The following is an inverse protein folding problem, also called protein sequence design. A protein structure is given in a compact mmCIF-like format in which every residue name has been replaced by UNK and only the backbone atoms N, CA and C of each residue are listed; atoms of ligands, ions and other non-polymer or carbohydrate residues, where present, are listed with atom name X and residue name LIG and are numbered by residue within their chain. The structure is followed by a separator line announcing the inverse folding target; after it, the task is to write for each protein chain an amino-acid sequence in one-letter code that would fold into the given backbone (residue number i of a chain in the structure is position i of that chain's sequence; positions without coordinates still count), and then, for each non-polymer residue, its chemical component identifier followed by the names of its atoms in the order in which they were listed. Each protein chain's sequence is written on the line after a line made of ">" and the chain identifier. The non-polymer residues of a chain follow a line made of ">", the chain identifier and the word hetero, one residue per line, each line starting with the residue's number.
data_IF_174922707990
#
_entry.id   IF_174922707990
#
_cell.length_a   1.000
_cell.length_b   1.000
_cell.length_c   1.000
_cell.angle_alpha   90.00
_cell.angle_beta   90.00
_cell.angle_gamma   90.00
#
_symmetry.space_group_name_H-M   'P 1'
#
loop_
_entity.id
_entity.type
_entity.pdbx_description
1 polymer ?
#
# COMPACT_ATOMS: atom_id res chain seq x y z
N UNK A 1 10.89 -14.18 -22.78
CA UNK A 1 9.22 -14.03 -22.27
C UNK A 1 9.28 -13.00 -21.19
N UNK A 2 8.54 -11.94 -21.11
CA UNK A 2 8.48 -11.08 -20.09
C UNK A 2 7.60 -11.37 -19.11
N UNK A 3 8.62 -11.52 -17.83
CA UNK A 3 7.98 -12.34 -16.50
C UNK A 3 7.03 -11.08 -16.71
N UNK A 4 5.65 -11.94 -15.71
CA UNK A 4 4.62 -11.44 -15.50
C UNK A 4 4.62 -10.45 -13.78
N UNK A 5 4.12 -8.97 -14.51
CA UNK A 5 4.24 -8.15 -13.10
C UNK A 5 3.46 -8.40 -11.88
N UNK A 6 4.26 -8.61 -10.73
CA UNK A 6 3.29 -9.21 -9.50
C UNK A 6 3.27 -8.31 -8.55
N UNK A 7 1.99 -7.62 -8.36
CA UNK A 7 1.81 -6.43 -7.57
C UNK A 7 0.83 -6.49 -6.19
N UNK A 8 1.10 -6.32 -4.65
CA UNK A 8 0.47 -6.57 -3.67
C UNK A 8 0.00 -5.10 -3.18
N UNK A 9 -1.64 -5.48 -3.29
CA UNK A 9 -2.20 -4.08 -2.71
C UNK A 9 -2.43 -4.57 -1.08
N UNK A 10 -2.37 -2.85 -0.21
CA UNK A 10 -2.13 -2.42 1.05
C UNK A 10 -3.49 -1.53 1.19
N UNK A 11 -5.05 -1.89 1.80
CA UNK A 11 -5.89 -0.64 2.35
C UNK A 11 -5.63 -0.42 3.72
N UNK A 12 -5.48 0.92 3.79
CA UNK A 12 -5.19 1.35 5.24
C UNK A 12 -6.42 1.55 6.21
N UNK A 13 -7.77 0.53 5.71
CA UNK A 13 -8.92 1.06 6.15
C UNK A 13 -9.95 -0.25 5.75
N UNK A 14 -10.63 -0.93 6.82
CA UNK A 14 -11.55 -1.79 6.94
C UNK A 14 -13.26 -1.40 6.85
N UNK A 15 -12.92 -0.14 6.33
CA UNK A 15 -14.83 0.47 6.21
C UNK A 15 -15.10 -0.24 4.73
N UNK A 16 -16.13 -0.84 4.77
CA UNK A 16 -16.63 -1.74 3.00
C UNK A 16 -16.94 -0.35 2.40
N UNK A 17 -17.30 0.63 2.80
CA UNK A 17 -17.40 1.60 1.29
C UNK A 17 -16.18 2.83 1.66
N UNK A 18 -14.89 2.25 1.73
CA UNK A 18 -13.78 2.89 1.81
C UNK A 18 -13.08 3.87 0.47
N UNK A 19 -12.89 4.49 0.94
CA UNK A 19 -12.25 5.68 -0.27
C UNK A 19 -10.86 5.30 -0.86
N UNK A 20 -9.88 4.52 0.12
CA UNK A 20 -8.38 4.45 0.08
C UNK A 20 -8.89 2.55 -0.89
N UNK A 21 -9.77 2.05 -0.75
CA UNK A 21 -10.27 0.84 -1.47
C UNK A 21 -11.00 1.24 -3.05
N UNK A 22 -11.51 2.34 -3.13
CA UNK A 22 -11.95 2.81 -4.32
C UNK A 22 -10.82 3.18 -5.59
N UNK A 23 -9.32 4.17 -4.40
CA UNK A 23 -8.58 4.59 -4.90
C UNK A 23 -7.49 3.39 -5.23
N UNK A 24 -7.56 2.59 -4.44
CA UNK A 24 -6.59 1.33 -4.74
C UNK A 24 -7.21 0.54 -5.92
N UNK A 25 -8.29 0.26 -5.99
CA UNK A 25 -8.78 -0.41 -7.17
C UNK A 25 -8.60 0.22 -8.13
N UNK A 26 -9.24 1.57 -8.49
CA UNK A 26 -9.28 2.26 -9.50
C UNK A 26 -7.01 2.50 -9.87
N UNK A 27 -5.98 2.81 -9.14
CA UNK A 27 -5.11 2.16 -9.24
C UNK A 27 -4.56 0.94 -10.25
N UNK A 28 -5.17 -0.07 -9.45
CA UNK A 28 -4.92 -1.50 -10.32
C UNK A 28 -5.60 -1.61 -11.77
N UNK A 29 -6.75 -0.83 -11.95
CA UNK A 29 -6.93 -0.71 -13.43
C UNK A 29 -6.17 0.05 -14.31
N UNK A 30 -5.15 0.68 -13.68
CA UNK A 30 -4.29 1.50 -14.78
C UNK A 30 -3.14 0.74 -14.63
N UNK A 31 -2.94 -0.75 -14.36
CA UNK A 31 -1.30 -1.43 -14.50
C UNK A 31 -1.49 -1.93 -15.73
N UNK A 32 -0.37 -2.32 -16.51
CA UNK A 32 -0.69 -2.88 -17.32
C UNK A 32 -1.24 -4.15 -17.37
N UNK A 33 -2.20 -4.73 -18.60
CA UNK A 33 -3.31 -5.77 -18.52
C UNK A 33 -2.66 -7.15 -18.23
N UNK A 34 -1.19 -7.49 -18.02
CA UNK A 34 -0.59 -8.56 -17.75
C UNK A 34 -0.16 -8.92 -16.22
N UNK A 35 -0.62 -7.79 -15.36
CA UNK A 35 -0.16 -7.55 -13.85
C UNK A 35 -1.09 -8.64 -12.97
N UNK A 36 -0.13 -9.38 -12.38
CA UNK A 36 -1.25 -9.51 -11.10
C UNK A 36 -1.12 -9.09 -10.22
N UNK A 37 -2.47 -8.29 -9.86
CA UNK A 37 -2.75 -7.68 -8.74
C UNK A 37 -3.69 -8.57 -7.73
N UNK A 38 -2.94 -8.25 -6.08
CA UNK A 38 -3.91 -9.03 -5.20
C UNK A 38 -3.75 -7.97 -3.86
N UNK A 39 -4.95 -7.79 -3.33
CA UNK A 39 -4.99 -7.31 -1.77
C UNK A 39 -4.60 -8.01 -0.94
N UNK A 40 -3.67 -7.63 0.30
CA UNK A 40 -3.71 -8.49 1.49
C UNK A 40 -5.37 -8.11 2.43
N UNK A 41 -6.40 -9.00 3.18
CA UNK A 41 -7.26 -8.44 3.75
C UNK A 41 -6.65 -8.15 5.33
N UNK A 42 -6.08 -7.25 5.40
CA UNK A 42 -5.34 -6.48 6.76
C UNK A 42 -6.50 -6.80 7.83
N UNK A 43 -7.81 -7.01 7.97
CA UNK A 43 -8.88 -6.95 8.64
C UNK A 43 -8.65 -8.24 9.56
N UNK A 44 -7.89 -9.46 8.61
CA UNK A 44 -7.79 -10.81 9.16
C UNK A 44 -6.54 -10.99 9.84
N UNK A 45 -5.52 -10.30 9.61
CA UNK A 45 -4.75 -10.06 10.74
C UNK A 45 -4.91 -9.60 12.55
N UNK A 46 -4.61 -10.77 13.03
CA UNK A 46 -4.59 -10.80 14.30
C UNK A 46 -3.56 -9.04 14.84
N UNK A 47 -4.04 -8.50 16.39
CA UNK A 47 -2.88 -7.60 16.68
C UNK A 47 -1.57 -8.10 16.57
N UNK A 48 -0.62 -7.47 16.09
CA UNK A 48 0.97 -8.18 16.67
C UNK A 48 1.51 -8.80 17.79
N UNK A 49 1.60 -9.62 18.42
CA UNK A 49 2.28 -10.06 19.47
C UNK A 49 3.55 -11.29 19.13
N UNK A 50 4.36 -10.76 19.46
CA UNK A 50 5.51 -11.79 19.02
C UNK A 50 5.53 -13.17 19.69
N UNK A 51 5.07 -13.37 20.67
CA UNK A 51 4.45 -14.81 21.42
C UNK A 51 3.47 -15.82 19.89
N UNK A 52 3.01 -14.63 19.51
CA UNK A 52 2.30 -15.99 18.35
C UNK A 52 3.40 -16.32 17.18
N UNK A 53 4.62 -15.65 16.75
CA UNK A 53 5.59 -16.50 15.77
C UNK A 53 6.44 -17.28 16.35
N UNK A 54 6.36 -17.63 17.59
CA UNK A 54 7.37 -18.79 18.64
C UNK A 54 6.72 -20.01 18.25
N UNK A 55 5.14 -19.79 18.16
CA UNK A 55 4.19 -21.60 18.51
C UNK A 55 4.10 -21.60 17.00
N UNK A 56 2.81 -20.52 16.55
CA UNK A 56 2.64 -21.27 15.22
C UNK A 56 2.31 -19.61 14.83
N UNK A 57 2.82 -19.19 13.55
CA UNK A 57 2.19 -18.21 12.75
C UNK A 57 1.14 -18.04 11.96
N UNK A 58 0.20 -17.22 12.76
CA UNK A 58 -1.25 -17.09 12.44
C UNK A 58 -1.40 -17.20 10.61
N UNK A 59 -2.24 -18.17 10.34
CA UNK A 59 -2.44 -18.43 8.83
C UNK A 59 -2.25 -17.08 8.17
N UNK A 60 -3.27 -16.32 8.31
CA UNK A 60 -3.68 -14.58 7.65
C UNK A 60 -2.40 -14.05 7.56
N UNK A 61 -1.34 -14.08 8.49
CA UNK A 61 -0.10 -13.22 8.67
C UNK A 61 0.95 -14.07 7.51
N UNK A 62 0.93 -15.84 7.77
CA UNK A 62 1.59 -16.55 6.79
C UNK A 62 1.09 -16.23 5.16
N UNK A 63 0.50 -16.32 4.96
CA UNK A 63 -0.29 -15.64 3.61
C UNK A 63 -0.06 -14.22 2.97
N UNK A 64 -0.07 -13.34 4.09
CA UNK A 64 0.26 -12.19 3.75
C UNK A 64 1.76 -11.77 3.31
N UNK A 65 2.79 -12.83 4.39
CA UNK A 65 4.13 -12.62 4.45
C UNK A 65 4.67 -13.09 2.65
N UNK A 66 3.84 -14.52 2.22
CA UNK A 66 4.14 -15.16 1.06
C UNK A 66 3.56 -14.40 -0.11
N UNK A 67 2.28 -13.70 0.02
CA UNK A 67 2.05 -12.78 -1.30
C UNK A 67 3.00 -11.80 -1.48
N UNK A 68 3.67 -10.81 -0.27
CA UNK A 68 4.48 -9.87 -0.58
C UNK A 68 5.97 -10.36 -0.96
N UNK A 69 6.35 -11.63 -0.76
CA UNK A 69 7.99 -12.34 -1.22
C UNK A 69 7.16 -12.32 -2.55
N UNK A 70 6.67 -12.96 -2.69
CA UNK A 70 6.49 -13.14 -4.51
C UNK A 70 6.30 -12.15 -5.14
N UNK A 71 5.72 -11.04 -4.95
CA UNK A 71 5.41 -9.54 -5.24
C UNK A 71 6.81 -9.03 -5.58
N UNK A 72 6.52 -8.59 -7.26
CA UNK A 72 7.69 -7.31 -7.60
C UNK A 72 7.37 -5.89 -7.22
N UNK A 73 6.31 -5.88 -6.46
CA UNK A 73 6.30 -4.48 -5.40
C UNK A 73 4.95 -4.57 -4.99
N UNK A 74 4.82 -3.63 -3.94
CA UNK A 74 3.69 -3.10 -2.90
C UNK A 74 3.41 -1.90 -3.11
N UNK A 75 1.80 -1.98 -3.14
CA UNK A 75 1.05 -0.86 -3.60
C UNK A 75 0.04 -0.29 -2.28
N UNK A 76 0.36 0.88 -1.66
CA UNK A 76 -0.19 0.83 -0.59
C UNK A 76 -1.35 2.49 -0.30
N UNK A 77 -2.23 2.33 -0.10
CA UNK A 77 -3.43 3.34 0.02
C UNK A 77 -3.70 3.58 0.65
N UNK A 78 -3.83 4.39 2.04
CA UNK A 78 -4.12 5.08 3.73
C UNK A 78 -4.55 6.21 3.53
N UNK A 79 -5.86 6.15 4.45
CA UNK A 79 -6.23 7.58 5.02
C UNK A 79 -4.96 7.95 6.32
N UNK A 80 -5.21 9.21 6.58
CA UNK A 80 -5.07 9.49 7.88
C UNK A 80 -6.19 9.76 8.81
N UNK A 81 -5.47 8.99 9.91
CA UNK A 81 -6.30 9.51 11.11
C UNK A 81 -5.12 9.57 12.77
N UNK A 82 -6.20 10.84 13.10
CA UNK A 82 -5.14 11.30 14.26
C UNK A 82 -3.80 11.62 14.29
N UNK A 83 -3.45 12.19 12.73
CA UNK A 83 -2.28 12.69 12.21
C UNK A 83 -0.97 11.86 12.18
N UNK A 84 -1.65 10.44 11.67
CA UNK A 84 -0.80 9.64 11.58
C UNK A 84 -1.83 8.34 10.25
N UNK A 85 -0.83 6.84 10.30
CA UNK A 85 -1.54 6.12 9.57
C UNK A 85 -2.65 4.97 10.54
N UNK A 86 -3.51 4.44 10.07
CA UNK A 86 -4.18 3.63 10.81
C UNK A 86 -3.77 2.74 11.71
N UNK A 87 -4.24 2.50 12.90
CA UNK A 87 -3.58 1.44 14.15
C UNK A 87 -3.81 -0.27 13.12
N UNK A 88 -4.42 -0.13 11.58
CA UNK A 88 -4.98 -1.70 11.27
C UNK A 88 -3.66 -1.65 10.37
N UNK A 89 -3.34 -0.33 9.60
CA UNK A 89 -2.22 -0.89 8.53
C UNK A 89 -0.91 -0.68 9.24
N UNK A 90 -0.89 -0.06 10.80
CA UNK A 90 0.65 -0.37 11.16
C UNK A 90 0.98 -1.53 12.04
N UNK A 91 -0.01 -2.28 12.32
CA UNK A 91 -0.32 -3.33 12.66
C UNK A 91 0.42 -4.35 11.51
N UNK A 92 -0.55 -4.37 10.37
CA UNK A 92 0.09 -5.25 8.98
C UNK A 92 1.22 -4.78 8.70
N UNK A 93 1.95 -3.43 8.60
CA UNK A 93 3.15 -3.45 8.82
C UNK A 93 4.12 -4.22 9.90
N UNK A 94 4.06 -4.23 11.02
CA UNK A 94 3.85 -4.67 12.18
C UNK A 94 4.48 -6.40 12.38
N UNK A 95 3.86 -7.04 11.22
CA UNK A 95 3.81 -8.38 10.73
C UNK A 95 4.34 -8.29 9.69
N UNK A 96 4.18 -7.92 9.02
CA UNK A 96 5.09 -7.72 7.70
C UNK A 96 6.38 -7.74 7.75
N UNK A 97 7.28 -6.97 8.42
CA UNK A 97 8.44 -6.19 9.18
C UNK A 97 9.05 -7.73 10.16
N UNK A 98 8.39 -8.88 10.13
CA UNK A 98 9.46 -9.88 10.30
C UNK A 98 9.51 -11.51 9.54
N UNK A 99 10.81 -11.69 9.96
CA UNK A 99 11.47 -11.43 11.29
C UNK A 99 12.44 -10.25 10.42
N UNK A 100 12.75 -9.55 11.44
CA UNK A 100 13.61 -7.98 11.54
C UNK A 100 14.79 -8.83 10.93
N UNK A 101 15.40 -7.53 10.07
CA UNK A 101 16.57 -7.60 8.95
C UNK A 101 16.52 -8.95 8.19
N UNK A 102 15.24 -10.21 7.97
CA UNK A 102 15.10 -10.99 6.85
C UNK A 102 13.66 -10.82 6.54
N UNK A 103 13.22 -9.15 6.43
CA UNK A 103 11.98 -9.65 6.11
C UNK A 103 11.15 -10.12 4.70
N UNK A 104 10.18 -10.00 4.18
CA UNK A 104 9.10 -10.06 2.81
C UNK A 104 9.45 -8.75 2.42
N UNK A 105 9.82 -7.51 2.76
CA UNK A 105 9.90 -6.05 2.93
C UNK A 105 11.33 -5.30 2.37
N UNK A 106 12.28 -6.39 2.83
CA UNK A 106 12.87 -5.87 2.50
C UNK A 106 13.53 -5.73 0.85
N UNK A 107 14.26 -4.73 0.54
CA UNK A 107 14.31 -3.86 -1.02
C UNK A 107 13.40 -4.10 -1.85
N UNK A 108 12.20 -4.14 -1.00
CA UNK A 108 10.90 -4.20 -1.43
C UNK A 108 9.99 -2.75 -1.92
N UNK A 109 10.13 -2.73 -3.30
CA UNK A 109 9.83 -1.48 -4.22
C UNK A 109 8.41 -0.93 -3.38
N UNK A 110 8.43 0.14 -2.60
CA UNK A 110 7.00 0.86 -2.31
C UNK A 110 6.60 1.66 -2.92
N UNK A 111 5.10 1.68 -3.80
CA UNK A 111 4.61 3.03 -3.58
C UNK A 111 3.14 3.24 -3.24
N UNK A 112 3.10 4.35 -2.39
CA UNK A 112 1.82 5.16 -1.09
C UNK A 112 0.77 5.93 -1.62
N UNK A 113 -0.16 6.00 -1.65
CA UNK A 113 -0.97 6.93 -1.48
C UNK A 113 -1.36 7.46 -0.16
N UNK A 114 -1.70 8.47 0.25
CA UNK A 114 -2.23 9.21 0.76
C UNK A 114 -3.67 9.77 0.77
N UNK A 115 -4.92 10.16 1.43
CA UNK A 115 -6.02 10.67 1.18
C UNK A 115 -6.43 11.31 2.80
N UNK A 116 -7.18 12.22 2.47
CA UNK A 116 -8.34 12.56 3.43
C UNK A 116 -9.61 13.23 2.86
N UNK A 117 -10.64 13.03 3.43
CA UNK A 117 -11.49 14.29 3.05
C UNK A 117 -11.35 15.97 3.47
N UNK A 118 -10.15 16.28 4.46
CA UNK A 118 -9.86 17.55 4.25
C UNK A 118 -8.90 18.17 3.56
N UNK A 119 -8.48 19.48 3.73
CA UNK A 119 -7.28 20.20 2.26
C UNK A 119 -6.27 19.42 2.66
N UNK A 120 -5.74 18.60 3.63
CA UNK A 120 -4.46 18.22 3.69
C UNK A 120 -4.22 16.99 2.67
N UNK A 121 -5.10 16.18 2.58
CA UNK A 121 -4.91 15.28 1.97
C UNK A 121 -4.14 14.09 2.56
N UNK A 122 -3.98 13.99 3.86
CA UNK A 122 -3.39 13.27 4.55
C UNK A 122 -1.54 13.05 4.72
N UNK A 123 -0.99 14.28 4.51
CA UNK A 123 0.49 14.73 4.35
C UNK A 123 1.12 14.44 5.54
N UNK A 124 0.34 14.12 6.98
CA UNK A 124 0.73 13.51 8.18
C UNK A 124 1.10 11.71 8.21
N UNK A 125 0.41 11.05 7.39
CA UNK A 125 0.33 9.98 7.60
C UNK A 125 1.44 9.62 6.42
N UNK A 126 1.39 10.51 5.59
CA UNK A 126 2.74 10.28 4.38
C UNK A 126 4.07 10.59 4.98
N UNK A 127 4.11 11.28 5.83
CA UNK A 127 5.26 11.43 6.29
C UNK A 127 5.38 10.07 7.42
N UNK A 128 4.92 9.97 8.28
CA UNK A 128 4.72 8.68 8.97
C UNK A 128 5.18 7.11 8.25
N UNK A 129 4.71 6.94 7.16
CA UNK A 129 4.55 6.11 6.21
C UNK A 129 5.93 5.92 5.75
N UNK A 130 6.40 6.72 4.68
CA UNK A 130 7.97 7.33 4.98
C UNK A 130 8.95 6.57 5.20
N UNK A 131 8.92 7.14 6.95
CA UNK A 131 9.88 6.67 7.69
C UNK A 131 9.32 5.27 8.42
N UNK A 132 8.46 5.07 8.22
CA UNK A 132 8.09 3.46 8.43
C UNK A 132 8.48 2.42 7.50
N UNK A 133 7.96 2.95 6.85
CA UNK A 133 9.14 1.96 5.61
C UNK A 133 10.28 1.86 5.19
N UNK A 134 10.89 3.09 5.51
CA UNK A 134 12.05 3.43 5.06
C UNK A 134 12.97 2.67 6.61
N UNK A 135 12.15 2.41 7.88
CA UNK A 135 13.05 1.47 8.65
C UNK A 135 13.12 0.03 8.60
N UNK A 136 12.02 -0.19 8.00
CA UNK A 136 11.86 -1.97 7.37
C UNK A 136 12.61 -2.20 6.18
N UNK A 137 13.65 -1.04 5.83
CA UNK A 137 14.23 -1.55 4.41
C UNK A 137 13.93 -0.88 3.20
N UNK A 138 12.43 -0.67 2.60
CA UNK A 138 11.79 -1.02 2.12
C UNK A 138 12.57 0.24 0.68
N UNK A 139 12.49 -0.13 -0.62
CA UNK A 139 13.00 0.63 -1.86
C UNK A 139 12.06 1.97 -2.06
N UNK A 140 12.49 2.58 -1.75
CA UNK A 140 11.43 4.11 -1.65
C UNK A 140 12.38 4.86 -3.29
N UNK A 141 11.38 5.07 -3.98
CA UNK A 141 11.96 5.18 -5.26
C UNK A 141 11.46 6.97 -4.76
N UNK A 142 12.80 7.88 -5.32
CA UNK A 142 12.41 9.15 -5.24
C UNK A 142 11.41 9.76 -6.53
N UNK A 143 10.00 9.71 -5.36
CA UNK A 143 9.00 10.18 -6.78
C UNK A 143 8.26 10.75 -5.87
N UNK A 144 7.02 11.84 -7.04
CA UNK A 144 6.27 13.01 -6.12
C UNK A 144 5.57 12.30 -5.54
N UNK A 145 5.25 13.37 -4.69
CA UNK A 145 4.09 12.46 -3.38
C UNK A 145 2.90 12.42 -3.53
N UNK A 146 1.88 11.43 -3.80
CA UNK A 146 0.28 11.25 -4.11
C UNK A 146 -0.58 11.35 -3.00
N UNK A 147 -0.77 12.72 -2.39
CA UNK A 147 -1.75 13.08 -1.58
C UNK A 147 -3.06 13.50 -2.22
N UNK A 148 -3.78 13.14 -1.64
CA UNK A 148 -5.39 13.35 -2.33
C UNK A 148 -6.19 14.00 -1.10
N UNK A 149 -6.52 15.30 -1.42
CA UNK A 149 -7.32 15.83 -0.82
C UNK A 149 -8.93 15.41 -1.37
N UNK A 150 -9.90 16.48 -0.60
CA UNK A 150 -11.16 16.25 -0.60
C UNK A 150 -11.51 15.58 -1.06
N UNK A 151 -10.70 14.14 -1.10
CA UNK A 151 -11.30 12.89 -1.45
C UNK A 151 -12.82 12.77 -1.85
N UNK A 152 -13.56 13.27 -0.77
CA UNK A 152 -15.25 12.72 -1.23
C UNK A 152 -16.00 13.06 -2.30
N UNK A 153 -15.20 14.31 -3.02
CA UNK A 153 -15.89 15.01 -4.23
C UNK A 153 -15.23 14.36 -5.54
N UNK A 154 -14.30 13.68 -5.04
CA UNK A 154 -13.52 12.91 -6.09
C UNK A 154 -14.06 11.31 -6.32
N UNK A 155 -14.60 10.83 -5.65
CA UNK A 155 -15.08 9.15 -5.99
C UNK A 155 -16.28 9.53 -6.28
N UNK A 156 -16.87 8.83 -6.89
CA UNK A 156 -18.24 8.04 -7.77
C UNK A 156 -17.93 6.67 -7.99
N UNK A 157 -19.22 6.37 -7.82
CA UNK A 157 -19.68 4.66 -8.09
C UNK A 157 -18.52 3.83 -7.72
N UNK A 158 -17.79 3.82 -6.56
CA UNK A 158 -16.81 3.29 -6.20
C UNK A 158 -15.52 3.62 -7.02
N UNK A 159 -15.21 4.38 -7.43
CA UNK A 159 -14.17 4.96 -8.00
C UNK A 159 -13.32 6.25 -8.12
N UNK A 160 -12.52 6.50 -8.14
CA UNK A 160 -11.87 8.06 -8.60
C UNK A 160 -11.79 8.24 -10.05
N UNK A 161 -12.53 9.63 -10.37
CA UNK A 161 -13.22 10.12 -11.41
C UNK A 161 -12.32 11.12 -11.67
N UNK A 162 -11.86 11.76 -10.42
CA UNK A 162 -11.17 13.18 -10.40
C UNK A 162 -9.74 13.32 -11.70
N UNK A 163 -10.23 13.67 -12.78
CA UNK A 163 -9.18 13.83 -14.13
C UNK A 163 -8.11 14.30 -13.93
N UNK A 164 -8.07 15.45 -13.28
CA UNK A 164 -6.49 15.71 -12.17
C UNK A 164 -5.20 14.89 -11.60
N UNK A 165 -6.44 14.53 -10.76
CA UNK A 165 -5.84 13.65 -9.56
C UNK A 165 -5.49 12.07 -9.92
N UNK A 166 -6.36 11.87 -11.23
CA UNK A 166 -5.72 10.63 -12.09
C UNK A 166 -4.53 10.63 -12.88
N UNK A 167 -4.53 11.65 -13.45
CA UNK A 167 -3.66 12.26 -14.71
C UNK A 167 -2.09 12.19 -13.45
N UNK A 168 -2.06 12.74 -12.02
CA UNK A 168 -1.15 13.03 -11.63
C UNK A 168 -0.31 11.44 -11.35
N UNK A 169 -1.69 10.51 -10.35
CA UNK A 169 -1.43 8.94 -9.80
C UNK A 169 -0.86 8.30 -11.54
N UNK A 170 -1.38 8.14 -13.07
CA UNK A 170 -0.68 7.57 -13.80
C UNK A 170 0.36 7.68 -14.23
N UNK A 171 0.88 9.41 -14.48
CA UNK A 171 2.30 9.68 -14.32
C UNK A 171 3.46 9.63 -13.73
N UNK A 172 3.03 9.30 -12.39
CA UNK A 172 3.77 8.72 -10.79
C UNK A 172 4.23 7.26 -11.00
N UNK A 173 2.90 6.64 -11.25
CA UNK A 173 2.59 4.75 -11.91
C UNK A 173 3.38 4.56 -12.45
N UNK A 174 3.68 5.04 -13.77
CA UNK A 174 4.32 4.65 -15.03
C UNK A 174 6.14 4.97 -14.35
N UNK A 175 6.13 6.14 -13.90
CA UNK A 175 7.71 5.63 -13.45
C UNK A 175 8.07 5.18 -12.65
N UNK A 176 7.37 4.71 -11.27
CA UNK A 176 7.18 3.68 -10.36
C UNK A 176 7.66 2.57 -11.44
N UNK A 177 6.63 2.11 -12.00
CA UNK A 177 7.13 0.64 -12.73
C UNK A 177 8.07 0.98 -13.78
N UNK A 178 8.91 1.93 -13.99
CA UNK A 178 10.14 1.56 -14.52
C UNK A 178 10.67 1.29 -13.82
N UNK A 179 11.08 1.78 -12.45
CA UNK A 179 12.16 1.34 -11.71
C UNK A 179 12.03 -0.06 -11.04
N UNK A 180 10.82 -0.39 -10.97
CA UNK A 180 10.54 -2.00 -10.84
C UNK A 180 11.12 -3.05 -11.94
N UNK A 181 11.01 -2.72 -13.30
CA UNK A 181 11.22 -3.34 -14.00
C UNK A 181 12.90 -3.56 -14.37
N UNK A 182 13.41 -2.47 -13.53
CA UNK A 182 15.39 -2.43 -13.52
C UNK A 182 15.67 -3.48 -12.80
N UNK A 183 15.47 -3.97 -11.63
CA UNK A 183 15.79 -4.44 -10.69
C UNK A 183 15.41 -6.25 -10.46
#
# INVERSE_FOLDING_TARGET
>A
MSQTLRITGLVGSLRAASYSRAVLETIAEMLPDETKFEAIDIGSLPHYNEDLEKDALPDPVGCGREMVAASDAVLIVTPEFNHGIPGVLKNTLDWLSRPAFDSCLIDKPVLFVTLSPGALGGVRAQHQLRETLASMLCRLTPLPEIVITHIGGKIAQDRLVDAPTLKHIQSILQRFLATVARA
#
